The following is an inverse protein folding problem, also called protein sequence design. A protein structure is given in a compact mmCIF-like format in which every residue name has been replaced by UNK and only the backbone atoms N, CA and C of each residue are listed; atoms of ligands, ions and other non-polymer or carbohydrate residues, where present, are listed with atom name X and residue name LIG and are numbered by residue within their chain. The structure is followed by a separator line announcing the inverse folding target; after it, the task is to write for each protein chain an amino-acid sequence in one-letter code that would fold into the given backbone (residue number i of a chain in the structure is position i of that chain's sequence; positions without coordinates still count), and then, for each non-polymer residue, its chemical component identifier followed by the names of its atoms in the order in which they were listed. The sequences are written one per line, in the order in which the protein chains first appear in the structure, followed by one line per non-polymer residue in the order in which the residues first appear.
data_IF_635300621963
#
_entry.id   IF_635300621963
#
_cell.length_a   1.000
_cell.length_b   1.000
_cell.length_c   1.000
_cell.angle_alpha   90.00
_cell.angle_beta   90.00
_cell.angle_gamma   90.00
#
_symmetry.space_group_name_H-M   'P 1'
#
loop_
_entity.id
_entity.type
_entity.pdbx_description
1 polymer ?
#
# COMPACT_ATOMS: atom_id res chain seq x y z
N UNK A 1 4.33 -9.91 -0.70
CA UNK A 1 5.83 -10.41 -0.21
C UNK A 1 6.27 -9.37 0.41
N UNK A 2 6.09 -8.37 0.26
CA UNK A 2 6.73 -6.67 0.93
C UNK A 2 6.38 -6.62 1.83
N UNK A 3 4.61 -6.40 1.98
CA UNK A 3 3.93 -6.24 3.20
C UNK A 3 4.76 -7.84 4.53
N UNK A 4 4.26 -8.40 3.48
CA UNK A 4 4.02 -9.60 4.91
C UNK A 4 5.93 -9.80 5.11
N UNK A 5 7.00 -9.90 4.56
CA UNK A 5 8.70 -9.92 4.88
C UNK A 5 8.62 -8.81 5.69
N UNK A 6 8.09 -7.42 5.96
CA UNK A 6 7.79 -6.20 7.12
C UNK A 6 7.17 -6.58 8.16
N UNK A 7 6.26 -7.50 7.99
CA UNK A 7 5.24 -7.95 9.74
C UNK A 7 6.51 -9.36 9.85
N UNK A 8 6.94 -10.06 9.10
CA UNK A 8 8.12 -11.19 9.99
C UNK A 8 9.50 -10.50 10.30
N UNK A 9 9.62 -9.55 9.66
CA UNK A 9 10.54 -8.70 10.40
C UNK A 9 9.87 -7.71 12.00
N UNK A 10 9.02 -7.39 12.05
CA UNK A 10 8.29 -7.11 13.11
C UNK A 10 7.87 -8.20 14.28
N UNK A 11 8.59 -9.39 14.10
CA UNK A 11 8.43 -10.78 14.57
C UNK A 11 6.91 -11.79 14.61
N UNK A 12 6.29 -11.40 13.39
CA UNK A 12 5.19 -12.30 13.28
C UNK A 12 5.62 -13.32 12.96
N UNK A 13 5.12 -14.78 13.15
CA UNK A 13 5.43 -16.12 12.40
C UNK A 13 4.92 -16.11 11.16
N UNK A 14 5.78 -17.31 10.43
CA UNK A 14 5.87 -16.87 8.89
C UNK A 14 4.44 -17.04 8.17
N UNK A 15 3.67 -18.37 8.43
CA UNK A 15 2.28 -18.11 8.50
C UNK A 15 1.31 -17.25 8.56
N UNK A 16 1.33 -16.62 9.93
CA UNK A 16 0.66 -15.34 10.33
C UNK A 16 0.83 -14.01 9.13
N UNK A 17 2.18 -13.83 8.80
CA UNK A 17 2.94 -12.90 8.54
C UNK A 17 2.07 -12.83 7.06
N UNK A 18 2.29 -13.86 6.03
CA UNK A 18 1.56 -14.11 5.04
C UNK A 18 -0.04 -14.12 4.92
N UNK A 19 -0.82 -14.56 6.04
CA UNK A 19 -2.30 -14.10 6.25
C UNK A 19 -2.50 -12.97 6.59
N UNK A 20 -1.78 -12.09 7.46
CA UNK A 20 -1.92 -10.74 7.49
C UNK A 20 -1.95 -9.74 6.12
N UNK A 21 -0.44 -10.05 5.47
CA UNK A 21 -0.72 -9.33 4.09
C UNK A 21 -1.26 -9.28 3.23
N UNK A 22 -1.73 -10.58 3.09
CA UNK A 22 -3.02 -10.98 1.95
C UNK A 22 -4.62 -10.10 2.72
N UNK A 23 -4.76 -11.17 3.57
CA UNK A 23 -5.74 -10.14 4.04
C UNK A 23 -6.07 -8.54 4.01
N UNK A 24 -5.27 -7.96 4.20
CA UNK A 24 -4.51 -6.60 4.44
C UNK A 24 -5.51 -5.63 2.77
N UNK A 25 -4.23 -6.73 2.16
CA UNK A 25 -4.49 -5.97 0.59
C UNK A 25 -5.67 -6.16 0.07
N UNK A 26 -5.81 -7.92 0.10
CA UNK A 26 -7.46 -8.02 -0.59
C UNK A 26 -8.65 -7.19 0.48
N UNK A 27 -8.55 -7.05 1.48
CA UNK A 27 -9.51 -6.67 2.32
C UNK A 27 -9.57 -4.72 1.72
N UNK A 28 -8.60 -3.99 1.84
CA UNK A 28 -8.20 -2.80 1.11
C UNK A 28 -9.14 -2.85 -0.13
N UNK A 29 -8.62 -3.62 -1.13
CA UNK A 29 -9.41 -3.25 -2.66
C UNK A 29 -10.70 -4.09 -2.03
N UNK A 30 -11.24 -4.88 -1.49
CA UNK A 30 -12.56 -5.11 -1.48
C UNK A 30 -13.64 -3.80 -0.63
N UNK A 31 -12.60 -2.84 -0.32
CA UNK A 31 -13.64 -2.01 0.63
C UNK A 31 -13.58 -1.05 -0.55
N UNK A 32 -12.83 -0.75 -1.48
CA UNK A 32 -12.76 0.50 -2.30
C UNK A 32 -13.33 -0.31 -3.08
N UNK A 33 -13.85 -1.20 -3.62
CA UNK A 33 -14.90 -1.67 -4.65
C UNK A 33 -16.20 -1.70 -4.16
N UNK A 34 -16.22 -1.75 -2.88
CA UNK A 34 -17.88 -1.50 -2.27
C UNK A 34 -18.14 -0.35 -2.37
N UNK A 35 -17.10 0.57 -1.66
CA UNK A 35 -17.80 1.88 -1.07
C UNK A 35 -17.71 3.09 -2.27
N UNK A 36 -17.97 3.82 -2.98
CA UNK A 36 -17.73 5.05 -3.64
C UNK A 36 -17.11 5.95 -2.33
N UNK A 37 -17.00 6.46 -1.60
CA UNK A 37 -16.28 7.10 -0.93
C UNK A 37 -15.06 7.02 -1.66
N UNK A 38 -14.31 8.41 -1.69
CA UNK A 38 -12.98 8.67 -2.51
C UNK A 38 -12.37 8.08 -1.01
N UNK A 39 -10.83 6.94 -1.67
CA UNK A 39 -9.92 6.70 -1.14
C UNK A 39 -9.19 7.20 -0.25
N UNK A 40 -9.21 8.75 -0.39
CA UNK A 40 -8.72 9.52 0.49
C UNK A 40 -9.03 10.00 1.68
N UNK A 41 -10.57 9.43 1.61
CA UNK A 41 -11.74 9.91 2.80
C UNK A 41 -11.91 8.21 3.23
N UNK A 42 -11.65 7.15 3.01
CA UNK A 42 -11.28 6.00 3.13
C UNK A 42 -10.14 5.58 4.16
N UNK A 43 -9.10 6.27 3.47
CA UNK A 43 -8.16 5.86 4.24
C UNK A 43 -7.65 6.77 5.60
N UNK A 44 -8.66 7.97 5.73
CA UNK A 44 -8.55 9.15 6.85
C UNK A 44 -9.39 7.93 8.00
N UNK A 45 -10.73 7.90 7.08
CA UNK A 45 -11.38 6.86 7.95
C UNK A 45 -10.92 5.54 9.34
N UNK A 46 -9.76 5.22 8.40
CA UNK A 46 -8.90 4.13 9.28
C UNK A 46 -7.73 4.92 9.98
N UNK A 47 -7.74 6.24 9.77
CA UNK A 47 -6.63 6.77 10.77
C UNK A 47 -6.63 7.38 11.69
N UNK A 48 -6.93 7.00 13.27
CA UNK A 48 -6.88 8.10 14.33
C UNK A 48 -5.45 8.61 14.49
N UNK A 49 -6.03 10.42 15.15
CA UNK A 49 -4.44 11.20 14.96
C UNK A 49 -3.73 10.56 16.23
N UNK A 50 -2.15 10.63 15.97
CA UNK A 50 -1.51 9.65 16.80
C UNK A 50 -1.40 8.24 16.83
N UNK A 51 -2.31 7.46 16.06
CA UNK A 51 -2.57 6.28 15.89
C UNK A 51 -1.33 5.61 15.14
N UNK A 52 -1.37 4.33 15.15
CA UNK A 52 0.04 3.18 14.11
C UNK A 52 -0.66 3.66 13.00
N UNK A 53 -1.67 3.44 12.53
CA UNK A 53 -1.94 4.09 10.56
C UNK A 53 -1.29 5.28 10.74
N UNK A 54 -1.20 6.09 10.93
CA UNK A 54 -0.82 7.48 10.84
C UNK A 54 0.77 7.46 11.08
N UNK A 55 1.61 7.03 11.98
CA UNK A 55 2.74 6.50 11.88
C UNK A 55 3.29 6.04 10.51
N UNK A 56 2.69 4.59 9.95
CA UNK A 56 3.02 4.13 9.19
C UNK A 56 2.53 5.26 8.02
N UNK A 57 1.45 5.66 8.01
CA UNK A 57 1.09 6.58 6.60
C UNK A 57 2.14 7.75 6.59
N UNK A 58 3.22 8.32 7.76
CA UNK A 58 4.24 8.90 7.37
C UNK A 58 5.34 8.80 6.96
N UNK A 59 5.29 6.95 7.11
CA UNK A 59 6.66 6.92 6.30
C UNK A 59 6.38 6.69 4.23
N UNK A 60 5.02 5.95 4.84
CA UNK A 60 4.38 5.54 2.93
C UNK A 60 4.22 6.70 2.45
N UNK A 61 4.01 7.98 2.83
CA UNK A 61 3.64 9.03 1.90
C UNK A 61 4.86 9.81 2.03
N UNK A 62 5.76 9.82 2.18
CA UNK A 62 6.70 10.60 2.25
C UNK A 62 7.41 10.99 1.12
N UNK A 63 7.53 12.15 0.37
CA UNK A 63 7.44 12.72 -0.28
C UNK A 63 8.84 12.51 -1.26
N UNK A 64 10.17 12.47 -0.79
CA UNK A 64 11.33 11.66 -1.70
C UNK A 64 11.49 10.60 -2.11
N UNK A 65 11.03 9.21 -1.32
CA UNK A 65 11.28 7.85 -1.54
C UNK A 65 9.72 7.74 -0.51
N UNK A 66 8.41 7.82 -0.02
CA UNK A 66 7.24 7.33 -0.58
C UNK A 66 7.27 6.64 -1.39
N UNK A 67 5.72 6.15 -1.24
CA UNK A 67 4.71 5.28 -2.17
C UNK A 67 4.30 6.34 -3.46
N UNK A 68 4.15 7.41 -3.11
CA UNK A 68 3.69 8.50 -4.11
C UNK A 68 4.91 8.37 -4.65
N UNK A 69 5.71 8.75 -4.74
CA UNK A 69 7.34 8.75 -5.68
C UNK A 69 7.70 7.60 -6.20
N UNK A 70 7.54 6.61 -5.62
CA UNK A 70 7.97 5.29 -5.81
C UNK A 70 6.88 4.55 -7.14
N UNK A 71 5.37 5.05 -7.07
CA UNK A 71 4.02 4.43 -7.99
C UNK A 71 4.41 5.67 -8.79
N UNK A 72 4.62 6.65 -9.19
CA UNK A 72 4.93 7.89 -10.27
C UNK A 72 6.19 7.00 -11.15
N UNK A 73 7.39 6.81 -10.25
CA UNK A 73 8.04 6.08 -11.02
C UNK A 73 7.73 4.73 -11.96
N UNK A 74 7.55 4.01 -10.85
CA UNK A 74 6.82 2.30 -11.49
C UNK A 74 5.95 2.72 -12.96
N UNK A 75 4.99 3.16 -12.64
CA UNK A 75 4.23 3.70 -14.22
C UNK A 75 4.72 4.09 -15.02
N UNK A 76 5.73 5.25 -14.44
CA UNK A 76 6.54 5.76 -15.71
C UNK A 76 7.49 4.73 -16.43
N UNK A 77 8.10 3.69 -15.91
CA UNK A 77 8.99 2.78 -16.14
C UNK A 77 8.02 1.57 -17.17
N UNK A 78 6.90 1.37 -16.77
CA UNK A 78 5.76 0.78 -17.50
C UNK A 78 5.58 0.94 -18.85
N UNK A 79 5.35 2.02 -18.78
CA UNK A 79 4.46 2.71 -20.02
C UNK A 79 5.62 3.29 -20.55
N UNK A 80 6.34 3.18 -20.48
CA UNK A 80 7.64 3.48 -21.42
C UNK A 80 8.37 1.89 -22.14
N UNK A 81 7.57 0.93 -21.21
CA UNK A 81 8.13 -0.56 -21.67
C UNK A 81 7.18 -0.60 -22.90
N UNK A 82 6.01 -0.50 -22.55
CA UNK A 82 4.82 -0.49 -23.16
C UNK A 82 4.84 0.40 -24.27
N UNK A 83 5.48 1.22 -24.77
CA UNK A 83 5.89 1.93 -25.90
C UNK A 83 6.54 1.06 -26.93
N UNK A 84 7.87 1.35 -26.06
CA UNK A 84 8.83 -0.02 -27.28
C UNK A 84 8.71 -1.29 -27.41
N UNK A 85 7.04 -2.01 -26.73
CA UNK A 85 6.44 -2.67 -27.10
C UNK A 85 5.35 -2.60 -28.19
N UNK A 86 4.83 -1.49 -28.36
CA UNK A 86 3.99 -0.80 -29.32
C UNK A 86 2.98 -0.97 -28.87
N UNK A 87 2.66 -0.96 -27.51
CA UNK A 87 1.14 -1.24 -26.98
C UNK A 87 0.55 0.19 -26.99
#
# INVERSE_FOLDING_TARGET
EALEAAARAEGLPAALAAQFARATVAGSGALLDADPTPAATLRNNVTSKGGTTAAALAVLMARKDGLPSLLRRAVHAARKRAEELGL
#
